data_IF_517744416014
#
_entry.id   IF_517744416014
#
_cell.length_a   1.000
_cell.length_b   1.000
_cell.length_c   1.000
_cell.angle_alpha   90.00
_cell.angle_beta   90.00
_cell.angle_gamma   90.00
#
_symmetry.space_group_name_H-M   'P 1'
#
loop_
_entity.id
_entity.type
_entity.pdbx_description
1 polymer ?
#
# COMPACT_ATOMS: atom_id res chain seq x y z
N UNK A 1 28.82 9.46 22.50
CA UNK A 1 27.85 7.89 22.11
C UNK A 1 27.98 8.14 20.95
N UNK A 2 28.46 6.90 20.30
CA UNK A 2 28.32 6.29 18.68
C UNK A 2 26.92 6.30 18.22
N UNK A 3 26.37 6.98 16.97
CA UNK A 3 25.18 6.07 16.32
C UNK A 3 25.69 4.76 15.73
N UNK A 4 25.42 4.14 16.59
CA UNK A 4 25.48 2.73 15.75
C UNK A 4 24.26 2.07 15.10
N UNK A 5 24.02 2.66 13.56
CA UNK A 5 23.01 2.16 12.95
C UNK A 5 22.96 2.27 11.34
N UNK A 6 23.87 1.62 10.77
CA UNK A 6 24.20 1.70 9.61
C UNK A 6 23.21 1.07 8.40
N UNK A 7 22.48 1.90 8.04
CA UNK A 7 21.69 1.61 6.57
C UNK A 7 22.50 1.57 5.80
N UNK A 8 23.38 0.45 5.22
CA UNK A 8 23.99 -0.12 4.39
C UNK A 8 23.01 -0.85 3.23
N UNK A 9 23.17 0.13 2.44
CA UNK A 9 22.47 -0.21 0.93
C UNK A 9 21.00 -0.24 0.79
N UNK A 10 20.58 1.31 1.56
CA UNK A 10 19.17 1.57 1.20
C UNK A 10 19.11 2.74 0.26
N UNK A 11 18.27 2.84 -0.93
CA UNK A 11 18.14 3.78 -1.93
C UNK A 11 16.45 4.82 -1.55
N UNK A 12 17.05 5.90 -1.33
CA UNK A 12 15.88 7.26 -1.49
C UNK A 12 15.87 7.63 -2.77
N UNK A 13 14.70 7.81 -3.43
CA UNK A 13 14.23 8.40 -4.40
C UNK A 13 13.36 9.74 -4.12
N UNK A 14 13.56 10.85 -4.59
CA UNK A 14 12.09 11.74 -4.96
C UNK A 14 12.32 12.27 -6.12
N UNK A 15 10.99 12.55 -6.71
CA UNK A 15 10.49 13.76 -7.68
C UNK A 15 10.59 14.96 -7.40
N UNK A 16 10.63 15.38 -6.01
CA UNK A 16 10.38 16.78 -5.68
C UNK A 16 11.75 17.05 -5.45
N UNK A 17 11.33 18.79 -5.33
CA UNK A 17 12.73 19.80 -5.74
C UNK A 17 13.61 19.44 -4.54
N UNK A 18 14.74 19.72 -4.03
CA UNK A 18 15.44 19.37 -2.65
C UNK A 18 15.30 20.62 -1.76
N UNK A 19 14.29 21.60 -1.95
CA UNK A 19 13.76 22.78 -0.69
C UNK A 19 11.94 22.31 -0.67
N UNK A 20 11.89 21.70 -1.14
CA UNK A 20 10.39 21.14 -1.10
C UNK A 20 10.15 20.82 0.73
N UNK A 21 9.21 21.30 1.06
CA UNK A 21 8.58 21.06 2.58
C UNK A 21 7.39 20.06 2.39
N UNK A 22 7.83 19.08 3.26
CA UNK A 22 6.76 17.78 3.57
C UNK A 22 5.40 18.58 3.72
N UNK A 23 4.34 18.34 2.92
CA UNK A 23 2.81 18.36 2.83
C UNK A 23 2.44 17.21 2.95
N UNK A 24 0.79 16.54 3.41
CA UNK A 24 -0.05 15.96 3.23
C UNK A 24 -0.46 15.59 1.45
N UNK A 25 -0.20 16.33 1.05
CA UNK A 25 -0.60 16.50 -0.71
C UNK A 25 0.91 15.79 -1.28
N UNK A 26 2.17 16.12 -0.98
CA UNK A 26 3.14 15.54 -1.69
C UNK A 26 3.37 14.14 -1.08
N UNK A 27 2.92 14.04 0.00
CA UNK A 27 2.86 12.10 0.51
C UNK A 27 2.11 11.54 -0.32
N UNK A 28 1.20 11.76 -0.43
CA UNK A 28 -0.20 11.79 -1.35
C UNK A 28 0.65 11.21 -3.11
N UNK A 29 1.01 12.13 -3.66
CA UNK A 29 1.39 12.28 -4.78
C UNK A 29 2.99 11.25 -4.66
N UNK A 30 3.52 11.11 -3.84
CA UNK A 30 4.22 10.18 -4.44
C UNK A 30 4.36 8.53 -4.96
N UNK A 31 3.19 8.34 -4.08
CA UNK A 31 2.88 7.09 -4.11
C UNK A 31 2.42 6.48 -5.60
N UNK A 32 2.32 7.22 -6.74
CA UNK A 32 2.53 6.73 -8.26
C UNK A 32 3.72 6.81 -8.24
N UNK A 33 4.94 7.06 -7.56
CA UNK A 33 6.25 6.32 -8.22
C UNK A 33 6.90 5.30 -7.55
N UNK A 34 5.89 4.44 -6.63
CA UNK A 34 6.38 3.30 -5.73
C UNK A 34 6.97 2.26 -7.05
N UNK A 35 7.65 1.75 -6.91
CA UNK A 35 8.67 1.00 -7.81
C UNK A 35 8.26 -0.53 -7.98
N UNK A 36 7.02 -1.02 -6.85
CA UNK A 36 6.11 -2.23 -6.84
C UNK A 36 5.03 -2.53 -7.28
N UNK A 37 5.78 -3.86 -8.04
CA UNK A 37 4.68 -4.79 -9.12
C UNK A 37 3.83 -5.19 -8.10
N UNK A 38 3.47 -5.56 -6.65
CA UNK A 38 2.77 -5.42 -5.79
C UNK A 38 2.72 -5.06 -4.79
N UNK A 39 1.58 -4.76 -4.15
CA UNK A 39 1.65 -3.89 -2.98
C UNK A 39 0.25 -4.61 -1.87
N UNK A 40 1.03 -4.35 -0.64
CA UNK A 40 0.27 -5.39 0.58
C UNK A 40 -0.09 -4.27 1.25
N UNK A 41 -1.74 -4.61 1.86
CA UNK A 41 -2.59 -3.55 2.48
C UNK A 41 -3.10 -4.14 3.70
N UNK A 42 -2.06 -3.56 5.08
CA UNK A 42 -3.09 -4.22 6.39
C UNK A 42 -4.22 -4.03 6.81
N UNK A 43 -4.44 -2.58 6.63
CA UNK A 43 -5.55 -1.54 6.79
C UNK A 43 -6.04 -0.78 5.68
N UNK A 44 -6.83 -0.33 5.61
CA UNK A 44 -7.56 1.24 4.85
C UNK A 44 -8.88 1.19 5.41
N UNK A 45 -9.56 2.55 5.15
CA UNK A 45 -10.66 3.26 5.47
C UNK A 45 -10.94 3.42 4.13
N UNK A 46 -12.40 4.27 4.10
CA UNK A 46 -12.72 4.67 2.52
C UNK A 46 -11.97 5.86 2.04
N UNK A 47 -11.04 6.73 2.57
CA UNK A 47 -10.27 8.03 2.45
C UNK A 47 -9.14 7.49 2.75
N UNK A 48 -8.23 8.83 2.37
CA UNK A 48 -6.69 9.73 2.84
C UNK A 48 -5.38 8.55 1.70
N UNK A 49 -3.98 8.09 2.48
CA UNK A 49 -3.42 8.25 1.37
C UNK A 49 -3.44 6.54 0.91
N UNK A 50 -3.94 5.76 2.02
CA UNK A 50 -3.82 4.35 1.67
C UNK A 50 -4.87 3.70 0.86
N UNK A 51 -6.11 4.87 0.82
CA UNK A 51 -6.86 4.65 0.15
C UNK A 51 -7.10 5.24 -1.36
N UNK A 52 -6.46 6.10 -1.08
CA UNK A 52 -6.34 6.47 -2.15
C UNK A 52 -4.68 6.19 -3.84
N UNK A 53 -3.76 5.50 -2.42
CA UNK A 53 -2.86 4.37 -2.77
C UNK A 53 -3.29 3.26 -3.85
N UNK A 54 -3.70 2.50 -3.10
CA UNK A 54 -5.06 1.26 -3.67
C UNK A 54 -5.50 1.74 -5.14
N UNK A 55 -6.46 2.44 -5.08
CA UNK A 55 -7.23 2.93 -6.08
C UNK A 55 -6.32 3.66 -7.42
N UNK A 56 -5.27 4.12 -7.15
CA UNK A 56 -3.81 4.30 -8.02
C UNK A 56 -3.58 2.99 -8.24
N UNK A 57 -3.03 2.19 -7.53
CA UNK A 57 -2.20 0.63 -8.19
C UNK A 57 -3.45 0.41 -8.55
N UNK A 58 -4.21 -0.07 -8.61
CA UNK A 58 -5.66 -0.62 -9.28
C UNK A 58 -5.40 -0.17 -10.19
N UNK A 59 -5.55 0.91 -11.01
CA UNK A 59 -5.75 1.67 -12.48
C UNK A 59 -4.35 1.48 -12.74
N UNK A 60 -3.40 1.17 -12.46
CA UNK A 60 -1.72 1.12 -13.04
C UNK A 60 -1.82 -0.55 -13.37
N UNK A 61 -2.96 -1.41 -12.80
CA UNK A 61 -2.87 -2.86 -13.34
C UNK A 61 -1.51 -3.92 -11.95
N UNK A 62 -1.94 -2.74 -11.15
CA UNK A 62 -0.93 -3.53 -10.12
C UNK A 62 -1.27 -4.52 -9.32
N UNK A 63 -0.70 -5.85 -8.48
CA UNK A 63 -1.51 -6.25 -7.98
C UNK A 63 -1.58 -5.84 -6.56
N UNK A 64 -2.59 -5.88 -6.23
CA UNK A 64 -2.60 -5.31 -4.78
C UNK A 64 -3.07 -6.44 -3.81
N UNK A 65 -2.66 -6.89 -2.50
CA UNK A 65 -3.23 -7.87 -1.76
C UNK A 65 -3.67 -7.36 -0.54
N UNK A 66 -4.81 -7.56 0.05
CA UNK A 66 -5.82 -6.73 1.08
C UNK A 66 -5.67 -7.64 2.31
N UNK A 67 -5.30 -7.53 3.51
CA UNK A 67 -5.43 -8.16 4.61
C UNK A 67 -6.70 -8.57 4.97
N UNK A 68 -7.20 -9.63 5.03
CA UNK A 68 -8.70 -10.28 5.23
C UNK A 68 -8.33 -11.13 6.51
N UNK A 69 -9.39 -10.47 7.41
CA UNK A 69 -9.82 -11.66 8.81
C UNK A 69 -10.34 -12.75 8.49
N UNK A 70 -10.08 -13.78 8.30
CA UNK A 70 -11.77 -14.79 8.37
C UNK A 70 -13.02 -14.75 9.10
N UNK A 71 -12.87 -14.41 10.20
CA UNK A 71 -13.82 -14.33 10.98
C UNK A 71 -14.89 -13.12 10.40
N UNK A 72 -14.46 -11.96 9.63
CA UNK A 72 -15.41 -10.72 9.23
C UNK A 72 -14.42 -9.88 8.42
N UNK A 73 -14.97 -9.85 7.30
CA UNK A 73 -14.36 -9.17 6.66
C UNK A 73 -15.07 -7.54 6.90
N UNK A 74 -14.03 -6.81 6.69
CA UNK A 74 -14.53 -5.13 6.81
C UNK A 74 -15.61 -4.96 5.48
N UNK A 75 -16.47 -4.21 5.81
CA UNK A 75 -17.17 -3.28 4.82
C UNK A 75 -15.63 -2.67 3.69
N UNK A 76 -14.85 -1.89 4.23
CA UNK A 76 -13.65 -1.65 3.09
C UNK A 76 -12.74 -2.82 2.39
N UNK A 77 -12.77 -3.67 3.11
CA UNK A 77 -11.75 -4.71 2.41
C UNK A 77 -12.82 -5.56 1.49
N UNK A 78 -14.25 -5.69 1.63
CA UNK A 78 -15.34 -6.19 0.26
C UNK A 78 -15.16 -5.28 -1.02
N UNK A 79 -15.50 -4.04 -0.52
CA UNK A 79 -15.04 -3.34 -1.43
C UNK A 79 -13.76 -2.85 -1.94
N UNK A 80 -12.83 -3.03 -1.19
CA UNK A 80 -10.96 -3.19 -2.40
C UNK A 80 -11.48 -4.29 -3.48
N UNK A 81 -12.00 -5.49 -2.46
CA UNK A 81 -11.70 -7.01 -3.30
C UNK A 81 -12.71 -6.79 -4.46
N UNK A 82 -13.75 -5.93 -4.33
CA UNK A 82 -14.90 -5.83 -5.32
C UNK A 82 -15.08 -5.27 -6.69
N UNK A 83 -13.20 -4.02 -6.12
CA UNK A 83 -12.46 -3.46 -7.28
C UNK A 83 -11.15 -4.48 -7.81
N UNK A 84 -11.11 -5.47 -7.38
CA UNK A 84 -9.79 -6.14 -8.10
C UNK A 84 -8.52 -6.33 -7.21
N UNK A 85 -8.79 -5.88 -5.71
CA UNK A 85 -7.87 -6.45 -4.74
C UNK A 85 -7.92 -7.43 -4.31
N UNK A 86 -6.79 -8.91 -3.98
CA UNK A 86 -6.62 -10.29 -3.70
C UNK A 86 -6.84 -10.27 -2.15
N UNK A 87 -7.60 -10.71 -1.31
CA UNK A 87 -7.76 -11.30 -0.26
C UNK A 87 -6.57 -12.12 0.12
N UNK A 88 -5.53 -11.48 1.47
CA UNK A 88 -4.88 -11.99 1.92
C UNK A 88 -4.78 -12.46 3.76
N UNK A 89 -4.14 -13.82 4.07
CA UNK A 89 -3.89 -13.59 5.76
C UNK A 89 -3.41 -13.10 6.45
N UNK A 90 -2.82 -13.42 7.35
CA UNK A 90 -1.78 -12.07 7.99
C UNK A 90 0.07 -12.70 7.87
N UNK A 91 0.17 -13.87 7.01
CA UNK A 91 1.33 -14.11 6.52
C UNK A 91 1.42 -13.33 4.86
N UNK A 92 0.57 -12.69 3.99
CA UNK A 92 0.37 -12.32 3.10
C UNK A 92 0.41 -13.55 1.75
N UNK A 93 -0.45 -14.83 2.59
CA UNK A 93 -1.05 -16.28 1.21
C UNK A 93 -2.21 -15.38 0.76
N UNK A 94 -2.25 -15.31 -0.16
CA UNK A 94 -3.64 -15.70 -0.95
C UNK A 94 -4.64 -16.90 0.06
N UNK A 95 -5.93 -15.83 0.11
CA UNK A 95 -7.07 -16.61 0.59
C UNK A 95 -7.69 -17.28 -0.47
N UNK A 96 -8.04 -18.25 -0.79
CA UNK A 96 -8.11 -19.21 -1.42
C UNK A 96 -10.07 -19.27 -1.85
N UNK A 97 -11.05 -18.73 -2.79
CA UNK A 97 -12.25 -18.68 -2.76
C UNK A 97 -12.36 -20.46 -2.85
N UNK A 98 -13.25 -20.62 -1.71
CA UNK A 98 -13.95 -22.18 -1.70
C UNK A 98 -14.81 -21.41 -2.69
N UNK A 99 -14.58 -23.25 -3.48
CA UNK A 99 -15.51 -23.50 -4.39
C UNK A 99 -16.98 -24.21 -3.70
#
# INVERSE_FOLDING_TARGET
MKNSGVFKNVLVLSVFPPKARWTAGLAMARNKYALASEIYVAQSSTTGGTWEGVNEGLSMGRKIYIYASRSSPDAVVKLLVDKGAVPVDVNGYELQEKN
#
